data_IF_978040009611
#
_entry.id   IF_978040009611
#
_cell.length_a   1.000
_cell.length_b   1.000
_cell.length_c   1.000
_cell.angle_alpha   90.00
_cell.angle_beta   90.00
_cell.angle_gamma   90.00
#
_symmetry.space_group_name_H-M   'P 1'
#
loop_
_entity.id
_entity.type
_entity.pdbx_description
1 polymer ?
#
# COMPACT_ATOMS: atom_id res chain seq x y z
N UNK A 1 5.40 -5.83 -10.48
CA UNK A 1 4.82 -5.27 -8.85
C UNK A 1 3.60 -4.59 -8.72
N UNK A 2 4.04 -3.55 -8.84
CA UNK A 2 2.36 -2.64 -8.45
C UNK A 2 0.92 -3.44 -8.83
N UNK A 3 0.80 -3.87 -9.84
CA UNK A 3 -0.37 -4.74 -10.14
C UNK A 3 -0.40 -5.70 -9.39
N UNK A 4 0.00 -6.23 -8.90
CA UNK A 4 0.38 -7.45 -8.06
C UNK A 4 -0.20 -6.92 -6.48
N UNK A 5 0.28 -5.62 -6.44
CA UNK A 5 0.22 -5.47 -4.86
C UNK A 5 -1.36 -4.84 -4.75
N UNK A 6 -2.25 -4.29 -5.99
CA UNK A 6 -3.39 -3.74 -5.73
C UNK A 6 -4.46 -4.95 -6.13
N UNK A 7 -3.84 -5.86 -6.74
CA UNK A 7 -4.79 -7.24 -6.82
C UNK A 7 -5.04 -7.56 -5.59
N UNK A 8 -3.91 -7.67 -4.67
CA UNK A 8 -4.20 -8.42 -3.50
C UNK A 8 -5.28 -7.32 -2.92
N UNK A 9 -5.14 -6.15 -2.72
CA UNK A 9 -6.44 -5.58 -2.04
C UNK A 9 -7.69 -5.36 -2.52
N UNK A 10 -7.67 -5.99 -4.11
CA UNK A 10 -8.65 -6.36 -4.81
C UNK A 10 -9.47 -7.52 -3.91
N UNK A 11 -8.49 -8.49 -3.57
CA UNK A 11 -9.10 -9.64 -3.26
C UNK A 11 -9.17 -10.02 -1.74
N UNK A 12 -9.43 -8.76 -1.32
CA UNK A 12 -9.85 -8.75 0.16
C UNK A 12 -10.54 -7.82 0.13
N UNK A 13 -11.95 -7.42 -0.91
CA UNK A 13 -12.68 -6.34 -0.56
C UNK A 13 -13.87 -7.09 -0.19
N UNK A 14 -13.98 -8.10 0.01
CA UNK A 14 -14.73 -8.92 0.92
C UNK A 14 -15.30 -8.04 2.39
N UNK A 15 -14.50 -7.91 2.68
CA UNK A 15 -14.61 -7.07 3.98
C UNK A 15 -15.18 -5.83 4.30
N UNK A 16 -15.70 -5.30 4.78
CA UNK A 16 -16.49 -4.16 5.33
C UNK A 16 -15.30 -2.69 5.25
N UNK A 17 -15.37 -1.86 3.99
CA UNK A 17 -14.84 -0.68 4.08
C UNK A 17 -15.23 0.31 4.81
N UNK A 18 -14.48 1.23 5.77
CA UNK A 18 -15.18 1.79 6.86
C UNK A 18 -13.95 2.98 6.10
N UNK A 19 -14.87 3.78 5.72
CA UNK A 19 -13.81 4.92 5.26
C UNK A 19 -13.86 6.25 6.19
N UNK A 20 -12.51 6.54 6.77
CA UNK A 20 -12.39 7.65 8.12
C UNK A 20 -12.69 8.74 7.17
N UNK A 21 -13.37 10.09 7.64
CA UNK A 21 -13.15 11.12 7.33
C UNK A 21 -12.15 11.49 6.94
N UNK A 22 -11.78 11.86 5.28
CA UNK A 22 -10.62 12.22 4.48
C UNK A 22 -10.43 13.81 4.54
N UNK A 23 -9.23 14.23 4.59
CA UNK A 23 -9.19 15.51 4.66
C UNK A 23 -9.67 16.19 3.15
N UNK A 24 -10.21 16.27 2.29
CA UNK A 24 -10.22 17.35 1.00
C UNK A 24 -8.68 17.33 0.36
N UNK A 25 -7.65 18.59 1.04
CA UNK A 25 -6.26 18.54 0.45
C UNK A 25 -5.72 17.65 -0.10
N UNK A 26 -5.83 16.03 1.23
CA UNK A 26 -5.13 15.16 0.94
C UNK A 26 -5.76 14.31 -0.16
N UNK A 27 -6.90 13.98 -0.08
CA UNK A 27 -7.84 13.52 -1.36
C UNK A 27 -7.44 14.17 -2.59
N UNK A 28 -7.18 15.23 -2.91
CA UNK A 28 -7.29 16.03 -3.66
C UNK A 28 -5.80 15.49 -4.34
N UNK A 29 -4.78 15.80 -3.49
CA UNK A 29 -2.99 15.25 -4.02
C UNK A 29 -3.29 13.87 -4.10
N UNK A 30 -3.91 12.95 -3.73
CA UNK A 30 -3.97 11.36 -3.96
C UNK A 30 -4.22 11.01 -5.52
N UNK A 31 -5.58 11.93 -5.85
CA UNK A 31 -5.92 11.90 -6.88
C UNK A 31 -5.03 12.68 -8.02
N UNK A 32 -4.81 13.17 -7.99
CA UNK A 32 -3.63 13.92 -9.05
C UNK A 32 -2.08 13.17 -8.70
N UNK A 33 -1.72 12.55 -7.89
CA UNK A 33 -0.69 11.70 -8.35
C UNK A 33 -0.78 10.47 -8.71
N UNK A 34 -2.30 9.80 -8.79
CA UNK A 34 -2.42 8.54 -9.57
C UNK A 34 -2.97 8.86 -11.04
N UNK A 35 -3.09 10.41 -11.73
CA UNK A 35 -3.07 10.20 -12.48
C UNK A 35 -2.00 10.63 -13.37
N UNK A 36 -0.92 11.27 -12.48
CA UNK A 36 0.32 11.46 -13.00
C UNK A 36 1.29 10.00 -12.80
N UNK A 37 0.82 9.01 -12.19
CA UNK A 37 1.32 7.47 -12.75
C UNK A 37 0.50 7.06 -13.75
N UNK A 38 -0.65 6.84 -14.05
CA UNK A 38 -1.06 6.58 -15.27
C UNK A 38 -0.35 6.77 -16.32
N UNK A 39 0.21 8.24 -16.55
CA UNK A 39 1.15 9.31 -17.29
C UNK A 39 2.33 8.83 -17.53
N UNK A 40 2.69 8.27 -16.57
CA UNK A 40 4.07 7.93 -16.57
C UNK A 40 5.25 8.75 -15.84
N UNK A 41 4.27 10.00 -15.42
CA UNK A 41 5.17 10.54 -14.47
C UNK A 41 5.29 10.37 -12.43
N UNK A 42 6.10 9.18 -12.40
CA UNK A 42 6.66 9.04 -11.42
C UNK A 42 7.06 9.97 -10.39
N UNK A 43 7.89 10.44 -10.71
CA UNK A 43 8.38 11.86 -9.88
C UNK A 43 7.26 12.43 -9.30
N UNK A 44 6.21 12.83 -10.24
CA UNK A 44 5.44 14.24 -10.84
C UNK A 44 4.20 13.39 -8.71
N UNK A 45 4.35 12.11 -9.27
CA UNK A 45 3.34 11.55 -8.20
C UNK A 45 3.88 11.44 -7.00
N UNK A 46 5.03 11.29 -7.06
CA UNK A 46 5.78 11.12 -5.85
C UNK A 46 5.73 12.66 -4.69
N UNK A 47 5.81 13.48 -5.62
CA UNK A 47 5.88 15.16 -5.14
C UNK A 47 4.61 15.10 -4.71
N UNK A 48 3.26 14.58 -5.29
CA UNK A 48 2.36 15.05 -4.39
C UNK A 48 2.32 14.16 -3.17
N UNK A 49 2.32 13.01 -3.37
CA UNK A 49 2.07 12.37 -2.28
C UNK A 49 2.76 12.79 -1.18
N UNK A 50 4.35 13.07 -1.38
CA UNK A 50 4.81 13.81 -0.08
C UNK A 50 4.84 15.01 0.25
N UNK A 51 3.67 15.77 -0.35
CA UNK A 51 2.98 16.77 0.19
C UNK A 51 1.89 16.53 0.84
N UNK A 52 1.24 15.24 0.43
CA UNK A 52 -0.25 14.69 1.30
C UNK A 52 0.42 14.50 2.53
N UNK A 53 1.71 13.59 2.83
CA UNK A 53 2.05 13.11 3.37
C UNK A 53 2.60 14.27 4.89
N UNK A 54 3.31 15.50 4.04
CA UNK A 54 3.13 17.13 4.87
C UNK A 54 1.92 17.01 5.88
N UNK A 55 0.88 17.08 5.52
CA UNK A 55 -0.35 17.49 5.96
C UNK A 55 -0.78 16.62 7.20
N UNK A 56 -0.24 15.35 6.80
CA UNK A 56 -1.00 13.94 7.75
C UNK A 56 0.72 12.82 7.67
N UNK A 57 1.60 13.14 8.37
CA UNK A 57 3.02 11.48 8.19
C UNK A 57 2.21 10.57 8.30
N UNK A 58 0.80 10.33 9.60
CA UNK A 58 0.80 9.31 9.68
C UNK A 58 -0.40 8.41 9.18
N UNK A 59 -0.96 9.14 7.81
CA UNK A 59 -1.78 8.91 6.70
C UNK A 59 -1.60 7.08 6.43
N UNK A 60 -2.09 6.42 6.75
CA UNK A 60 -1.68 4.99 6.57
C UNK A 60 -1.93 4.44 4.79
N UNK A 61 -2.77 5.06 4.30
CA UNK A 61 -3.15 4.61 2.89
C UNK A 61 -2.17 5.04 1.97
N UNK A 62 -1.93 6.89 2.71
CA UNK A 62 -1.23 7.60 1.68
C UNK A 62 0.95 6.67 1.39
N UNK A 63 0.94 6.69 3.01
CA UNK A 63 1.95 6.01 2.83
C UNK A 63 2.10 4.84 1.99
N UNK A 64 0.96 3.92 1.93
CA UNK A 64 1.10 3.00 0.77
C UNK A 64 1.17 3.06 -0.44
N UNK A 65 0.41 4.15 -0.96
CA UNK A 65 0.28 4.62 -2.06
C UNK A 65 1.69 5.44 -2.38
N UNK A 66 2.16 6.24 -1.26
CA UNK A 66 4.19 6.79 -1.76
C UNK A 66 4.63 5.29 -1.80
N UNK A 67 4.61 4.36 -1.38
CA UNK A 67 5.61 3.03 -1.35
C UNK A 67 5.24 2.24 -2.63
N UNK A 68 3.97 2.63 -3.30
CA UNK A 68 3.46 1.92 -4.64
C UNK A 68 4.23 2.87 -5.71
N UNK A 69 4.57 3.90 -5.39
CA UNK A 69 5.36 4.99 -6.41
C UNK A 69 6.59 4.63 -6.09
N UNK A 70 7.47 4.46 -4.86
CA UNK A 70 8.53 4.18 -5.04
C UNK A 70 9.33 3.08 -6.08
N UNK A 71 8.47 1.76 -5.94
CA UNK A 71 8.57 0.79 -6.78
C UNK A 71 8.91 1.00 -8.02
N UNK A 72 7.63 1.95 -8.41
CA UNK A 72 7.75 2.40 -9.93
C UNK A 72 9.22 3.31 -10.30
N UNK A 73 9.95 3.99 -8.88
CA UNK A 73 11.44 4.49 -9.20
C UNK A 73 12.47 3.81 -9.19
N UNK A 74 11.90 2.85 -8.63
CA UNK A 74 12.86 1.75 -8.21
C UNK A 74 13.84 1.43 -6.66
N UNK A 75 12.82 2.52 -5.76
CA UNK A 75 13.70 2.43 -4.55
C UNK A 75 12.91 1.78 -3.73
N UNK A 76 12.95 0.21 -3.46
CA UNK A 76 12.61 -0.65 -2.71
C UNK A 76 12.77 -0.64 -1.51
N UNK A 77 14.04 0.06 -0.83
CA UNK A 77 13.96 0.09 0.31
C UNK A 77 13.08 0.55 1.28
N UNK A 78 12.96 2.60 0.55
CA UNK A 78 11.84 3.00 0.74
C UNK A 78 10.85 2.48 0.61
N UNK A 79 10.28 2.03 -0.12
CA UNK A 79 8.94 1.51 -0.51
C UNK A 79 8.53 0.28 0.67
N UNK A 80 9.49 -0.43 0.85
CA UNK A 80 9.43 -1.49 1.88
C UNK A 80 8.64 -0.59 3.75
N UNK A 81 9.75 0.08 3.75
CA UNK A 81 9.99 0.92 5.00
C UNK A 81 8.55 1.65 5.22
N UNK A 82 8.20 2.33 3.95
CA UNK A 82 7.06 2.80 3.82
C UNK A 82 5.01 1.73 4.23
N UNK A 83 5.45 1.18 3.59
CA UNK A 83 4.62 -0.13 3.67
C UNK A 83 4.12 -0.86 4.94
N UNK A 84 5.89 -1.01 5.27
CA UNK A 84 5.35 -1.60 6.86
C UNK A 84 4.97 -0.31 7.97
N UNK A 85 5.58 1.07 7.98
CA UNK A 85 4.71 1.87 8.26
C UNK A 85 3.25 2.16 8.45
N UNK A 86 3.10 1.81 6.91
CA UNK A 86 1.57 1.95 6.39
C UNK A 86 1.01 0.96 7.04
N UNK A 87 1.48 -0.55 7.62
CA UNK A 87 1.01 -1.04 8.52
C UNK A 87 0.88 -1.21 9.94
N UNK A 88 1.94 -0.53 10.34
CA UNK A 88 1.59 -0.19 11.96
C UNK A 88 0.85 0.31 12.39
N UNK A 89 0.18 1.51 11.62
CA UNK A 89 -0.31 2.67 11.73
C UNK A 89 -2.01 2.69 10.98
N UNK A 90 -1.81 1.42 10.33
CA UNK A 90 -2.97 0.99 9.69
C UNK A 90 -3.83 -0.22 10.38
N UNK A 91 -5.11 -0.25 9.59
CA UNK A 91 -5.56 -1.45 10.02
C UNK A 91 -4.92 -3.28 9.80
N UNK A 92 -5.15 -3.87 10.61
CA UNK A 92 -4.53 -4.82 10.86
C UNK A 92 -5.33 -6.47 9.65
N UNK A 93 -6.64 -5.58 9.23
CA UNK A 93 -6.90 -6.43 8.22
C UNK A 93 -7.63 -5.22 6.93
N UNK A 94 -7.63 -6.12 5.91
CA UNK A 94 -8.76 -5.61 4.86
C UNK A 94 -7.29 -5.50 4.02
N UNK A 95 -7.89 -4.75 3.07
CA UNK A 95 -7.51 -4.37 1.89
C UNK A 95 -6.33 -3.58 1.78
N UNK A 96 -6.27 -2.41 2.45
CA UNK A 96 -4.91 -1.94 2.86
C UNK A 96 -4.00 -2.92 3.31
N UNK A 97 -4.06 -4.04 4.41
CA UNK A 97 -3.27 -4.64 5.08
C UNK A 97 -2.93 -5.46 4.22
N UNK A 98 -3.62 -5.87 2.89
CA UNK A 98 -3.19 -6.94 1.99
C UNK A 98 -2.03 -6.20 1.08
N UNK A 99 -2.46 -4.82 0.54
CA UNK A 99 -1.12 -4.23 -0.40
C UNK A 99 -0.25 -3.93 0.38
N UNK A 100 -0.34 -3.68 1.92
CA UNK A 100 0.74 -3.43 2.53
C UNK A 100 1.93 -4.78 2.16
N UNK A 101 1.95 -5.92 2.93
CA UNK A 101 2.28 -7.16 2.93
C UNK A 101 3.31 -8.24 1.50
N UNK A 102 1.52 -7.55 0.79
CA UNK A 102 2.08 -8.05 -0.93
C UNK A 102 3.31 -7.10 -1.51
N UNK A 103 3.61 -5.98 -0.64
CA UNK A 103 4.38 -4.78 -1.18
C UNK A 103 5.63 -5.74 -0.91
N UNK A 104 5.64 -5.99 -0.01
CA UNK A 104 6.61 -6.42 0.89
C UNK A 104 7.60 -8.13 -0.01
N UNK A 105 6.09 -8.81 -0.09
CA UNK A 105 6.31 -10.41 -0.92
C UNK A 105 6.85 -9.83 -2.59
N UNK A 106 6.77 -8.94 -3.08
CA UNK A 106 7.19 -8.35 -4.48
C UNK A 106 8.92 -8.09 -4.57
N UNK A 107 8.65 -6.82 -3.11
CA UNK A 107 10.32 -6.53 -2.84
C UNK A 107 10.91 -8.01 -2.45
N UNK A 108 10.57 -8.60 -1.74
CA UNK A 108 11.34 -9.71 -1.42
C UNK A 108 11.93 -10.85 -3.06
N UNK A 109 10.59 -11.09 -3.20
CA UNK A 109 10.79 -11.87 -4.68
C UNK A 109 11.69 -11.34 -5.95
N UNK A 110 11.66 -9.71 -6.04
CA UNK A 110 12.71 -9.36 -6.87
C UNK A 110 14.18 -9.17 -6.48
N UNK A 111 14.35 -9.43 -5.02
CA UNK A 111 16.01 -9.56 -4.43
C UNK A 111 16.28 -11.36 -4.01
N UNK A 112 15.25 -12.38 -4.85
CA UNK A 112 15.50 -13.20 -4.63
C UNK A 112 15.50 -14.28 -3.21
N UNK A 113 14.59 -13.64 -2.49
CA UNK A 113 14.04 -13.68 -1.18
C UNK A 113 13.31 -14.76 -0.79
N UNK A 114 13.38 -16.20 -1.46
CA UNK A 114 12.12 -16.60 -1.77
C UNK A 114 11.27 -17.12 -0.12
N UNK A 115 12.51 -16.94 0.92
CA UNK A 115 11.94 -17.26 2.61
C UNK A 115 11.23 -16.52 2.80
N UNK A 116 11.78 -14.92 2.51
CA UNK A 116 11.14 -13.56 3.11
C UNK A 116 9.69 -13.30 2.14
N UNK A 117 9.82 -13.65 1.18
CA UNK A 117 8.71 -13.99 -0.01
C UNK A 117 7.64 -14.38 0.81
N UNK A 118 7.92 -15.87 1.25
CA UNK A 118 7.13 -16.99 1.78
C UNK A 118 6.57 -16.59 3.01
N UNK A 119 7.26 -15.50 4.28
CA UNK A 119 6.96 -15.02 5.57
C UNK A 119 5.62 -14.06 5.25
N UNK A 120 6.34 -13.17 3.99
CA UNK A 120 5.67 -11.92 3.39
C UNK A 120 4.38 -12.16 3.17
N UNK A 121 3.89 -13.29 2.27
CA UNK A 121 2.75 -13.98 1.80
C UNK A 121 1.78 -14.47 2.95
N UNK A 122 2.05 -15.21 3.75
CA UNK A 122 1.56 -15.46 5.19
C UNK A 122 0.38 -14.84 6.18
N UNK A 123 1.85 -13.29 5.72
CA UNK A 123 0.97 -12.03 6.40
C UNK A 123 -0.24 -11.20 5.48
N UNK A 124 -0.44 -11.59 4.24
CA UNK A 124 -1.29 -11.11 3.29
C UNK A 124 -2.47 -12.22 3.60
N UNK A 125 -2.57 -13.50 3.94
CA UNK A 125 -3.48 -14.36 4.21
C UNK A 125 -4.19 -14.08 5.78
N UNK A 126 -2.78 -13.33 6.52
CA UNK A 126 -3.97 -12.70 7.92
C UNK A 126 -4.28 -11.50 7.95
N UNK A 127 -4.39 -10.73 6.64
CA UNK A 127 -4.77 -9.75 6.44
C UNK A 127 -6.62 -10.41 6.01
N UNK A 128 -7.16 -10.69 5.72
CA UNK A 128 -8.46 -11.46 5.78
C UNK A 128 -9.28 -11.39 7.06
N UNK A 129 -10.31 -10.99 6.99
CA UNK A 129 -11.50 -11.06 7.98
C UNK A 129 -11.38 -12.26 8.92
N UNK A 130 -11.10 -12.66 10.03
CA UNK A 130 -11.29 -14.03 10.35
C UNK A 130 -12.66 -14.28 10.59
N UNK A 131 -13.67 -13.14 11.45
CA UNK A 131 -14.69 -13.41 11.68
C UNK A 131 -15.83 -13.88 10.70
N UNK A 132 -15.55 -13.17 9.47
CA UNK A 132 -16.47 -13.49 8.37
C UNK A 132 -16.46 -14.88 8.13
N UNK A 133 -15.86 -16.16 8.23
CA UNK A 133 -15.40 -17.01 7.99
C UNK A 133 -15.32 -18.42 8.59
N UNK A 134 -16.54 -17.58 9.88
CA UNK A 134 -16.85 -18.70 10.62
C UNK A 134 -17.94 -18.95 10.71
N UNK A 135 -18.92 -18.65 9.82
CA UNK A 135 -20.38 -18.96 9.54
C UNK A 135 -20.86 -19.47 8.37
#
# INVERSE_FOLDING_TARGET
MVDEIRAAGERDKSVINVHPLVDPGIASLQDAARQDEHSGQYQAAAAKLDMALKRNPEAPDVLQDRAEVAIYLGDFQLAEKLAHQSWTLGSKQGPLCARNWQTIVEIRLHADDQQGAASASKWVGECREPGIQRF
#
